data_IF_908722818306
#
_entry.id   IF_908722818306
#
_cell.length_a   1.000
_cell.length_b   1.000
_cell.length_c   1.000
_cell.angle_alpha   90.00
_cell.angle_beta   90.00
_cell.angle_gamma   90.00
#
_symmetry.space_group_name_H-M   'P 1'
#
loop_
_entity.id
_entity.type
_entity.pdbx_description
1 polymer ?
#
# COMPACT_ATOMS: atom_id res chain seq x y z
N UNK A 1 7.02 8.30 -7.42
CA UNK A 1 8.14 8.70 -7.99
C UNK A 1 8.84 6.72 -8.42
N UNK A 2 9.76 6.65 -9.04
CA UNK A 2 10.21 5.40 -9.76
C UNK A 2 11.44 4.91 -8.97
N UNK A 3 11.05 4.42 -7.35
CA UNK A 3 11.88 3.99 -6.66
C UNK A 3 12.09 2.32 -6.72
N UNK A 4 13.45 2.16 -6.49
CA UNK A 4 13.48 0.63 -6.24
C UNK A 4 14.51 0.24 -5.28
N UNK A 5 14.50 -0.76 -4.06
CA UNK A 5 15.21 -1.47 -2.96
C UNK A 5 15.35 -2.70 -3.02
N UNK A 6 16.31 -2.76 -3.64
CA UNK A 6 17.28 -3.95 -3.15
C UNK A 6 17.72 -4.73 -2.50
N UNK A 7 17.12 -5.71 -1.58
CA UNK A 7 17.68 -6.81 -0.62
C UNK A 7 16.92 -6.41 0.56
N UNK A 8 16.90 -7.52 1.58
CA UNK A 8 16.20 -7.22 2.69
C UNK A 8 16.41 -6.06 3.94
N UNK A 9 17.50 -6.16 3.81
CA UNK A 9 18.46 -5.42 4.94
C UNK A 9 18.23 -4.38 4.48
N UNK A 10 18.30 -3.49 3.46
CA UNK A 10 18.11 -2.27 2.80
C UNK A 10 16.31 -1.81 2.94
N UNK A 11 15.94 -2.88 2.62
CA UNK A 11 14.06 -2.78 2.78
C UNK A 11 13.86 -2.14 4.07
N UNK A 12 14.21 -3.08 4.87
CA UNK A 12 14.05 -3.13 6.64
C UNK A 12 14.58 -1.75 7.37
N UNK A 13 16.18 -1.40 6.73
CA UNK A 13 16.38 0.22 6.95
C UNK A 13 15.61 1.07 6.40
N UNK A 14 15.00 1.23 5.12
CA UNK A 14 14.04 2.17 4.71
C UNK A 14 12.99 2.30 5.71
N UNK A 15 12.11 1.30 6.05
CA UNK A 15 11.55 1.59 6.71
C UNK A 15 11.57 1.78 8.08
N UNK A 16 13.03 1.73 8.66
CA UNK A 16 13.14 1.92 9.92
C UNK A 16 13.41 3.55 10.13
N UNK A 17 14.01 3.96 9.18
CA UNK A 17 14.47 5.72 8.73
C UNK A 17 13.69 6.07 8.45
N UNK A 18 12.33 5.34 7.98
CA UNK A 18 11.06 6.57 7.78
C UNK A 18 10.77 7.38 8.91
N UNK A 19 10.85 9.10 8.28
CA UNK A 19 10.68 9.84 9.47
C UNK A 19 9.29 10.05 9.56
N UNK A 20 8.86 10.42 10.95
CA UNK A 20 7.43 11.16 11.72
C UNK A 20 7.23 9.71 12.22
N UNK A 21 6.00 10.25 13.16
CA UNK A 21 5.42 8.95 14.12
C UNK A 21 4.55 8.58 13.30
N UNK A 22 4.41 7.52 12.75
CA UNK A 22 3.35 6.94 12.16
C UNK A 22 3.12 5.21 12.57
N UNK A 23 1.94 5.39 12.27
CA UNK A 23 1.08 4.40 12.58
C UNK A 23 0.11 3.84 10.69
N UNK A 24 0.28 2.17 11.02
CA UNK A 24 -0.85 1.81 10.00
C UNK A 24 -2.25 0.94 10.53
N UNK A 25 -2.74 1.12 9.59
CA UNK A 25 -4.56 0.06 9.46
C UNK A 25 -4.34 -0.52 8.35
N UNK A 26 -4.62 -2.04 8.66
CA UNK A 26 -4.46 -2.74 7.59
C UNK A 26 -6.48 -2.79 7.37
N UNK A 27 -6.77 -2.15 5.94
CA UNK A 27 -8.46 -2.18 5.60
C UNK A 27 -8.58 -3.44 5.11
N UNK A 28 -8.04 -4.04 4.07
CA UNK A 28 -8.69 -5.27 3.36
C UNK A 28 -7.09 -6.13 3.14
N UNK A 29 -7.66 -7.25 2.92
CA UNK A 29 -6.18 -8.02 2.41
C UNK A 29 -6.93 -9.08 1.46
N UNK A 30 -6.75 -9.30 0.12
CA UNK A 30 -7.30 -10.27 -0.90
C UNK A 30 -5.64 -11.13 -1.31
N UNK A 31 -6.03 -12.50 -1.34
CA UNK A 31 -4.80 -13.78 -1.34
C UNK A 31 -5.34 -14.27 -3.09
N UNK A 32 -4.53 -14.44 -4.15
CA UNK A 32 -4.75 -15.69 -4.89
C UNK A 32 -5.07 -17.04 -4.30
N UNK A 33 -5.92 -17.98 -5.07
CA UNK A 33 -5.94 -19.31 -4.26
C UNK A 33 -4.70 -19.97 -4.31
N UNK A 34 -3.50 -19.78 -4.94
CA UNK A 34 -2.63 -20.09 -5.28
C UNK A 34 -1.71 -20.04 -4.04
N UNK A 35 -1.67 -19.06 -3.58
CA UNK A 35 -0.76 -18.83 -2.34
C UNK A 35 0.70 -17.72 -3.01
N UNK A 36 0.46 -17.54 -3.96
CA UNK A 36 1.70 -16.36 -4.98
C UNK A 36 1.60 -15.17 -4.59
N UNK A 37 0.64 -14.70 -4.70
CA UNK A 37 0.26 -12.96 -4.72
C UNK A 37 -0.75 -12.81 -3.54
N UNK A 38 -0.60 -11.82 -3.00
CA UNK A 38 -1.97 -10.92 -2.24
C UNK A 38 -1.48 -9.48 -2.53
N UNK A 39 -2.38 -8.88 -2.04
CA UNK A 39 -2.64 -7.00 -1.87
C UNK A 39 -3.37 -6.35 -0.93
N UNK A 40 -2.63 -5.67 -0.32
CA UNK A 40 -2.97 -5.31 0.95
C UNK A 40 -3.36 -3.60 0.14
N UNK A 41 -4.88 -3.51 1.34
CA UNK A 41 -4.66 -2.06 1.02
C UNK A 41 -5.04 -1.57 2.94
N UNK A 42 -4.14 -0.45 2.67
CA UNK A 42 -4.10 0.03 4.52
C UNK A 42 -4.03 1.64 4.10
N UNK A 43 -4.57 1.79 5.47
CA UNK A 43 -4.67 3.56 5.91
C UNK A 43 -3.32 3.88 6.76
N UNK A 44 -2.59 4.76 6.29
CA UNK A 44 -1.37 5.28 7.12
C UNK A 44 -1.93 6.28 7.83
N UNK A 45 -1.47 6.96 9.27
CA UNK A 45 -1.54 8.19 9.96
C UNK A 45 0.04 9.04 10.05
N UNK A 46 0.45 9.62 9.06
CA UNK A 46 1.98 10.36 9.43
C UNK A 46 1.47 11.71 10.45
N UNK A 47 1.94 11.68 11.41
CA UNK A 47 1.80 12.99 12.42
C UNK A 47 -0.33 13.18 11.87
N UNK A 48 -0.36 13.98 11.10
CA UNK A 48 -1.54 14.96 10.91
C UNK A 48 -2.61 14.45 9.83
N UNK A 49 -1.58 13.83 8.74
CA UNK A 49 -1.81 12.84 7.64
C UNK A 49 -2.09 12.20 7.49
N UNK A 50 -3.67 11.85 6.91
CA UNK A 50 -3.86 10.77 6.53
C UNK A 50 -3.88 10.19 5.10
N UNK A 51 -3.06 8.67 4.48
CA UNK A 51 -2.54 8.67 3.31
C UNK A 51 -3.41 6.88 3.14
N UNK A 52 -4.19 6.80 2.30
CA UNK A 52 -3.62 4.98 1.53
C UNK A 52 -2.79 5.06 0.61
N UNK A 53 -2.51 3.18 1.15
CA UNK A 53 -1.43 2.37 0.14
C UNK A 53 -2.37 1.36 -0.32
N UNK A 54 -1.61 0.98 -1.21
CA UNK A 54 -1.76 -0.84 -2.04
C UNK A 54 -0.83 -1.03 -2.06
N UNK A 55 -0.24 -2.30 -1.37
CA UNK A 55 0.74 -2.94 -1.42
C UNK A 55 0.52 -4.75 -1.95
N UNK A 56 1.03 -4.80 -3.45
CA UNK A 56 0.71 -5.99 -3.72
C UNK A 56 2.58 -6.82 -3.71
N UNK A 57 2.19 -7.81 -3.07
CA UNK A 57 3.41 -9.04 -2.26
C UNK A 57 3.31 -10.33 -3.35
N UNK A 58 4.43 -10.71 -3.94
CA UNK A 58 4.70 -11.57 -4.45
C UNK A 58 5.42 -12.54 -3.58
N UNK A 59 4.90 -14.08 -3.78
CA UNK A 59 5.62 -14.95 -2.07
C UNK A 59 6.46 -16.01 -3.25
N UNK A 60 7.41 -16.92 -2.37
CA UNK A 60 7.83 -17.90 -2.74
C UNK A 60 7.18 -19.21 -2.31
N UNK A 61 7.62 -20.50 -2.46
CA UNK A 61 6.84 -21.30 -2.56
C UNK A 61 7.17 -22.17 -0.87
N UNK A 62 8.21 -21.02 -0.16
CA UNK A 62 7.88 -20.84 1.54
C UNK A 62 6.96 -19.83 2.31
N UNK A 63 5.48 -19.39 1.43
CA UNK A 63 5.42 -18.53 1.89
C UNK A 63 6.05 -16.76 2.37
N UNK A 64 7.45 -16.83 2.25
CA UNK A 64 7.73 -15.91 2.68
C UNK A 64 7.93 -15.07 1.31
N UNK A 65 7.37 -13.58 1.66
CA UNK A 65 7.87 -12.28 0.71
C UNK A 65 8.96 -12.26 -0.24
N UNK A 66 8.97 -12.20 -1.66
CA UNK A 66 10.10 -11.54 -2.37
C UNK A 66 10.10 -10.83 -3.10
N UNK A 67 9.02 -9.94 -3.49
CA UNK A 67 8.48 -8.81 -3.61
C UNK A 67 7.33 -7.79 -2.80
N UNK A 68 7.41 -6.50 -3.14
CA UNK A 68 6.63 -5.58 -2.86
C UNK A 68 6.62 -4.53 -3.69
N UNK A 69 5.70 -4.03 -4.35
CA UNK A 69 5.38 -2.75 -5.47
C UNK A 69 4.16 -2.05 -4.95
N UNK A 70 4.57 -1.11 -4.22
CA UNK A 70 3.52 -0.15 -3.43
C UNK A 70 3.32 0.98 -4.41
N UNK A 71 1.51 1.45 -3.86
CA UNK A 71 0.84 2.75 -4.53
C UNK A 71 0.45 3.24 -3.22
N UNK A 72 1.08 4.58 -3.66
CA UNK A 72 0.27 5.43 -2.74
C UNK A 72 -0.76 6.61 -3.45
N UNK A 73 -1.68 6.29 -3.84
CA UNK A 73 -2.76 7.11 -4.48
C UNK A 73 -3.15 8.37 -3.84
N UNK A 74 -3.18 9.42 -4.25
CA UNK A 74 -3.59 10.72 -3.54
C UNK A 74 -5.01 10.90 -4.02
N UNK A 75 -5.72 11.64 -3.29
CA UNK A 75 -7.15 11.99 -3.40
C UNK A 75 -7.33 13.11 -4.68
N UNK A 76 -8.48 13.18 -5.23
CA UNK A 76 -8.41 13.93 -6.37
C UNK A 76 -10.08 13.94 -6.41
N UNK A 77 -10.45 15.29 -6.65
CA UNK A 77 -11.80 15.45 -6.97
C UNK A 77 -12.56 14.72 -7.99
N UNK A 78 -13.37 14.33 -8.15
CA UNK A 78 -14.23 13.78 -9.14
C UNK A 78 -14.33 14.76 -10.39
N UNK A 79 -14.13 14.18 -11.45
CA UNK A 79 -14.75 14.80 -12.98
C UNK A 79 -16.31 15.40 -12.77
N UNK A 80 -16.68 16.72 -13.42
CA UNK A 80 -18.28 16.91 -13.08
C UNK A 80 -18.72 16.30 -14.28
N UNK A 81 -20.03 16.45 -14.09
CA UNK A 81 -21.37 15.68 -15.01
C UNK A 81 -21.28 14.31 -14.73
N UNK A 82 -20.99 13.45 -13.90
CA UNK A 82 -21.22 12.42 -13.53
C UNK A 82 -21.99 12.41 -11.67
N UNK A 83 -22.48 13.42 -11.47
CA UNK A 83 -23.23 13.43 -9.69
C UNK A 83 -24.64 13.21 -9.94
N UNK A 84 -25.50 12.87 -10.88
CA UNK A 84 -26.22 12.51 -11.09
C UNK A 84 -26.44 10.47 -11.06
N UNK A 85 -24.80 10.01 -11.10
CA UNK A 85 -24.56 8.28 -11.34
C UNK A 85 -24.39 8.10 -9.88
N UNK A 86 -23.71 8.94 -8.78
CA UNK A 86 -22.65 8.42 -7.88
C UNK A 86 -23.02 9.41 -6.82
N UNK A 87 -22.57 8.31 -5.65
CA UNK A 87 -22.91 8.93 -3.99
C UNK A 87 -21.98 9.34 -3.04
N UNK A 88 -21.77 10.14 -3.14
CA UNK A 88 -20.14 10.22 -1.96
C UNK A 88 -20.29 9.65 -0.61
N UNK A 89 -19.61 8.65 -0.33
CA UNK A 89 -19.71 8.10 0.96
C UNK A 89 -18.04 8.40 1.56
#
# INVERSE_FOLDING_TARGET
TRERIHGKDRYVRFNEEYPGDWHVRIERIVADSEGRQAAARTEFTVGAEEMHAIHFFTFDDRGRITGVTDFWPESYEPPAGREHLVERY
#
